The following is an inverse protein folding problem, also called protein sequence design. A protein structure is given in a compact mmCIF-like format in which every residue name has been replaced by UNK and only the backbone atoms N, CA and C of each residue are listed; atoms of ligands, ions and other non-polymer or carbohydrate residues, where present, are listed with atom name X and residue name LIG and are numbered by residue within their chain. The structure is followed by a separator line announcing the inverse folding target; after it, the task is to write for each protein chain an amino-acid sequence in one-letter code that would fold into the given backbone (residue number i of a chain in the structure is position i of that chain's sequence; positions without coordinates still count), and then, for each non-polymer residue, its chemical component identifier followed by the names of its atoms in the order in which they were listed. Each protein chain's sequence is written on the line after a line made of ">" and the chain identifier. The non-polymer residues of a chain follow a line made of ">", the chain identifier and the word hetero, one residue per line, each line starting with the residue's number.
data_IF_542731417366
#
_entry.id   IF_542731417366
#
_cell.length_a   1.000
_cell.length_b   1.000
_cell.length_c   1.000
_cell.angle_alpha   90.00
_cell.angle_beta   90.00
_cell.angle_gamma   90.00
#
_symmetry.space_group_name_H-M   'P 1'
#
loop_
_entity.id
_entity.type
_entity.pdbx_description
1 polymer ?
#
# COMPACT_ATOMS: atom_id res chain seq x y z
N UNK A 1 24.55 -0.93 20.25
CA UNK A 1 25.12 -0.45 18.52
C UNK A 1 26.76 -0.86 18.31
N UNK A 2 26.60 -1.91 18.25
CA UNK A 2 28.00 -2.40 17.89
C UNK A 2 28.49 -1.36 16.19
N UNK A 3 30.03 -1.24 16.46
CA UNK A 3 30.91 -0.63 15.27
C UNK A 3 30.88 -1.32 14.25
N UNK A 4 30.84 -2.56 14.15
CA UNK A 4 30.89 -3.45 13.33
C UNK A 4 30.08 -3.35 12.50
N UNK A 5 28.88 -3.18 12.78
CA UNK A 5 27.22 -3.53 11.84
C UNK A 5 26.93 -1.90 11.28
N UNK A 6 27.91 -0.74 11.97
CA UNK A 6 27.64 0.62 11.07
C UNK A 6 28.38 0.35 9.94
N UNK A 7 29.75 0.22 9.60
CA UNK A 7 30.89 -0.43 8.95
C UNK A 7 30.11 -1.39 7.77
N UNK A 8 29.62 -2.38 8.11
CA UNK A 8 29.09 -3.64 7.14
C UNK A 8 27.25 -2.69 6.44
N UNK A 9 27.16 -1.76 7.24
CA UNK A 9 25.87 -0.83 6.64
C UNK A 9 26.46 0.24 5.72
N UNK A 10 27.41 0.62 6.03
CA UNK A 10 27.85 1.76 4.94
C UNK A 10 28.90 1.26 3.98
N UNK A 11 28.90 0.11 4.27
CA UNK A 11 30.10 -0.51 2.57
C UNK A 11 28.81 -0.88 1.64
N UNK A 12 27.27 -1.66 2.31
CA UNK A 12 26.39 -1.99 1.26
C UNK A 12 25.40 -0.92 0.85
N UNK A 13 24.91 0.13 1.82
CA UNK A 13 23.96 1.47 1.36
C UNK A 13 24.67 3.10 0.74
N UNK A 14 26.30 2.57 1.10
CA UNK A 14 26.68 4.08 1.08
C UNK A 14 26.08 5.52 1.25
N UNK A 15 25.51 5.24 3.22
CA UNK A 15 24.62 6.11 3.02
C UNK A 15 25.27 5.58 4.99
N UNK A 16 25.10 6.70 5.93
CA UNK A 16 25.34 6.85 7.27
C UNK A 16 23.59 6.88 8.05
N UNK A 17 22.83 7.35 7.21
CA UNK A 17 21.46 7.73 7.94
C UNK A 17 20.71 6.50 7.72
N UNK A 18 20.28 6.65 9.22
CA UNK A 18 19.23 4.83 9.43
C UNK A 18 18.34 4.93 8.90
N UNK A 19 18.18 3.69 8.62
CA UNK A 19 17.15 3.01 7.71
C UNK A 19 15.82 3.47 8.35
N UNK A 20 14.47 3.53 7.48
CA UNK A 20 13.68 4.18 8.21
C UNK A 20 13.15 2.41 9.02
N UNK A 21 12.46 2.50 10.17
CA UNK A 21 11.93 1.49 10.68
C UNK A 21 10.66 0.85 9.24
N UNK A 22 10.68 -0.05 8.67
CA UNK A 22 9.70 -0.73 8.14
C UNK A 22 8.63 -1.09 8.82
N UNK A 23 7.87 0.06 8.03
CA UNK A 23 5.89 0.18 7.92
C UNK A 23 5.66 -1.77 7.96
N UNK A 24 4.52 -1.71 8.76
CA UNK A 24 4.03 -3.03 8.45
C UNK A 24 3.00 -2.78 7.69
N UNK A 25 3.26 -3.30 6.35
CA UNK A 25 2.22 -3.53 5.11
C UNK A 25 0.65 -3.36 5.92
N UNK A 26 -0.58 -2.75 5.57
CA UNK A 26 -1.32 -2.76 5.48
C UNK A 26 -2.72 -3.75 5.13
N UNK A 27 -2.79 -4.99 5.83
CA UNK A 27 -3.62 -6.09 5.33
C UNK A 27 -4.76 -5.92 4.38
N UNK A 28 -5.01 -4.54 3.97
CA UNK A 28 -6.70 -4.57 3.15
C UNK A 28 -5.54 -4.30 2.10
N UNK A 29 -4.81 -3.34 1.73
CA UNK A 29 -4.23 -2.78 1.07
C UNK A 29 -3.17 -3.98 0.16
N UNK A 30 -3.44 -5.13 0.12
CA UNK A 30 -2.48 -5.94 -0.68
C UNK A 30 -2.58 -5.43 -2.45
N UNK A 31 -1.77 -6.08 -2.90
CA UNK A 31 -1.95 -5.76 -4.41
C UNK A 31 -2.95 -6.67 -5.21
N UNK A 32 -3.51 -7.58 -4.84
CA UNK A 32 -4.83 -8.38 -5.60
C UNK A 32 -5.88 -7.59 -5.17
N UNK A 33 -6.10 -6.37 -4.25
CA UNK A 33 -7.06 -6.16 -4.17
C UNK A 33 -6.93 -4.65 -4.61
N UNK A 34 -6.14 -4.06 -5.02
CA UNK A 34 -5.81 -2.87 -5.66
C UNK A 34 -6.36 -3.29 -7.51
N UNK A 35 -5.79 -4.78 -7.91
CA UNK A 35 -5.91 -4.66 -9.19
C UNK A 35 -7.68 -5.31 -9.16
N UNK A 36 -7.57 -5.67 -8.68
CA UNK A 36 -9.62 -6.06 -8.60
C UNK A 36 -10.42 -4.81 -8.18
N UNK A 37 -10.30 -3.75 -8.03
CA UNK A 37 -10.49 -2.58 -7.49
C UNK A 37 -10.55 -1.82 -8.65
N UNK A 38 -9.09 -1.36 -9.42
CA UNK A 38 -8.97 -1.11 -10.51
C UNK A 38 -9.51 -1.64 -11.73
N UNK A 39 -9.82 -2.77 -11.78
CA UNK A 39 -10.52 -3.30 -13.22
C UNK A 39 -12.33 -3.14 -13.01
N UNK A 40 -12.46 -3.11 -11.82
CA UNK A 40 -14.08 -2.79 -11.57
C UNK A 40 -14.28 -1.38 -11.78
N UNK A 41 -13.52 -0.51 -11.43
CA UNK A 41 -13.62 1.05 -12.28
C UNK A 41 -13.42 1.21 -13.18
N UNK A 42 -12.54 0.59 -14.34
CA UNK A 42 -12.70 1.05 -15.56
C UNK A 42 -13.61 -0.01 -16.35
N UNK A 43 -14.14 -1.25 -15.45
CA UNK A 43 -15.15 -2.09 -16.44
C UNK A 43 -16.61 -1.06 -15.96
N UNK A 44 -16.80 -0.58 -15.18
CA UNK A 44 -18.46 0.16 -14.50
C UNK A 44 -17.29 1.53 -13.54
N UNK A 45 -17.30 2.82 -14.25
CA UNK A 45 -17.14 4.00 -13.89
C UNK A 45 -18.03 4.91 -13.07
N UNK A 46 -18.93 4.75 -13.38
CA UNK A 46 -20.06 5.24 -12.78
C UNK A 46 -20.33 4.47 -11.28
N UNK A 47 -19.77 3.14 -10.95
CA UNK A 47 -19.78 1.88 -9.82
C UNK A 47 -19.27 3.24 -8.39
N UNK A 48 -20.70 2.56 -7.65
CA UNK A 48 -20.58 2.96 -6.48
C UNK A 48 -19.56 2.00 -5.73
N UNK A 49 -18.49 2.97 -5.12
CA UNK A 49 -17.24 2.49 -3.96
C UNK A 49 -17.90 1.63 -3.15
N UNK A 50 -19.36 2.54 -2.33
CA UNK A 50 -19.60 1.55 -1.23
C UNK A 50 -20.07 -0.01 -1.70
N UNK A 51 -20.73 -0.11 -2.83
CA UNK A 51 -21.10 -1.24 -3.34
C UNK A 51 -19.78 -2.22 -3.60
N UNK A 52 -18.57 -1.74 -4.38
CA UNK A 52 -17.76 -2.31 -4.06
C UNK A 52 -16.89 -2.83 -3.02
N UNK A 53 -16.87 -2.00 -2.01
CA UNK A 53 -16.39 -2.40 -0.39
C UNK A 53 -17.29 -3.22 0.06
N UNK A 54 -18.26 -3.17 -0.30
CA UNK A 54 -19.41 -4.60 0.19
C UNK A 54 -19.30 -6.17 -0.24
N UNK A 55 -19.27 -5.94 -1.68
CA UNK A 55 -18.52 -6.79 -2.53
C UNK A 55 -17.25 -7.22 -2.30
N UNK A 56 -16.76 -6.98 -1.68
CA UNK A 56 -15.02 -7.06 -1.45
C UNK A 56 -14.75 -7.20 0.28
N UNK A 57 -16.06 -7.46 1.10
CA UNK A 57 -15.63 -7.53 2.79
C UNK A 57 -14.99 -6.25 3.23
N UNK A 58 -14.86 -5.32 2.18
CA UNK A 58 -13.59 -4.20 2.64
C UNK A 58 -14.60 -2.79 3.27
N UNK A 59 -13.77 -2.21 4.52
CA UNK A 59 -14.69 -0.89 4.96
C UNK A 59 -14.92 0.28 3.97
N UNK A 60 -15.88 0.82 3.88
CA UNK A 60 -15.84 2.02 2.80
C UNK A 60 -14.60 2.93 3.11
N UNK A 61 -14.32 2.99 4.33
CA UNK A 61 -13.13 3.92 4.47
C UNK A 61 -11.79 3.87 3.26
N UNK A 62 -11.32 2.21 3.72
CA UNK A 62 -10.09 1.22 2.91
C UNK A 62 -10.58 1.61 1.86
N UNK A 63 -11.69 1.53 0.99
CA UNK A 63 -11.84 1.51 -0.55
C UNK A 63 -11.82 2.84 -0.42
N UNK A 64 -12.10 4.01 -0.29
CA UNK A 64 -11.76 4.98 -0.77
C UNK A 64 -10.33 5.31 -0.47
N UNK A 65 -9.76 4.92 0.39
CA UNK A 65 -8.45 5.33 0.49
C UNK A 65 -7.85 4.59 -0.01
N UNK A 66 -7.66 3.41 -1.11
CA UNK A 66 -7.57 2.81 -2.14
C UNK A 66 -7.58 3.49 -3.30
N UNK A 67 -8.64 3.43 -3.77
CA UNK A 67 -9.41 4.82 -5.06
C UNK A 67 -8.39 5.89 -4.97
N UNK A 68 -8.49 6.65 -4.22
CA UNK A 68 -7.86 8.19 -3.93
C UNK A 68 -5.81 8.01 -3.92
N UNK A 69 -5.74 7.09 -3.09
CA UNK A 69 -4.12 7.33 -2.54
C UNK A 69 -3.47 6.23 -2.96
N UNK A 70 -3.84 5.36 -3.87
CA UNK A 70 -3.41 4.16 -4.66
C UNK A 70 -3.45 4.18 -6.01
N UNK A 71 -4.86 3.91 -6.29
CA UNK A 71 -5.01 4.66 -7.66
C UNK A 71 -5.39 5.56 -8.44
N UNK A 72 -5.47 6.74 -7.55
CA UNK A 72 -4.88 8.15 -7.92
C UNK A 72 -6.51 8.55 -9.51
N UNK A 73 -7.46 7.58 -9.31
CA UNK A 73 -8.95 8.19 -9.38
C UNK A 73 -9.97 8.74 -8.45
#
# INVERSE_FOLDING_TARGET
>A
MAVHHIVKRYQKLSSVEDHPKGAKPRSVNTFRVRKVVKKRILQNSKGSMRKMASNLNISPASMRRIVKHKLGF
#
